data_IF_169445792178
#
_entry.id   IF_169445792178
#
_cell.length_a   1.000
_cell.length_b   1.000
_cell.length_c   1.000
_cell.angle_alpha   90.00
_cell.angle_beta   90.00
_cell.angle_gamma   90.00
#
_symmetry.space_group_name_H-M   'P 1'
#
loop_
_entity.id
_entity.type
_entity.pdbx_description
1 polymer ?
#
# COMPACT_ATOMS: atom_id res chain seq x y z
N UNK A 1 10.67 1.80 10.24
CA UNK A 1 9.64 1.89 9.19
C UNK A 1 10.19 0.36 8.80
N UNK A 2 8.53 -0.37 8.40
CA UNK A 2 8.92 -1.28 7.38
C UNK A 2 8.88 -1.16 5.88
N UNK A 3 9.53 -1.95 5.08
CA UNK A 3 9.22 -1.55 3.32
C UNK A 3 9.29 -3.10 2.47
N UNK A 4 8.22 -3.47 1.89
CA UNK A 4 9.01 -4.94 1.38
C UNK A 4 8.36 -4.62 -0.80
N UNK A 5 8.95 -5.04 -1.20
CA UNK A 5 9.05 -4.28 -2.53
C UNK A 5 9.77 -6.13 -3.05
N UNK A 6 8.88 -5.66 -4.54
CA UNK A 6 9.36 -7.05 -5.24
C UNK A 6 10.77 -6.73 -5.89
N UNK A 7 12.32 -7.74 -6.16
CA UNK A 7 13.20 -7.55 -7.00
C UNK A 7 12.84 -8.30 -7.90
N UNK A 8 12.71 -7.68 -9.82
CA UNK A 8 13.76 -8.40 -10.90
C UNK A 8 14.83 -8.46 -11.27
N UNK A 9 15.35 -9.95 -11.21
CA UNK A 9 16.84 -9.55 -11.67
C UNK A 9 17.21 -9.13 -13.30
N UNK A 10 17.62 -8.47 -13.22
CA UNK A 10 18.37 -7.85 -14.54
C UNK A 10 18.68 -8.54 -15.40
N UNK A 11 19.82 -9.46 -14.98
CA UNK A 11 20.21 -10.45 -15.93
C UNK A 11 19.18 -11.58 -16.54
N UNK A 12 18.25 -12.44 -15.20
CA UNK A 12 16.99 -12.95 -15.39
C UNK A 12 16.33 -12.73 -15.01
N UNK A 13 15.39 -11.92 -16.07
CA UNK A 13 14.08 -11.27 -16.02
C UNK A 13 12.71 -12.18 -15.30
N UNK A 14 13.18 -13.81 -15.50
CA UNK A 14 12.27 -14.23 -14.91
C UNK A 14 12.34 -14.61 -13.93
N UNK A 15 13.40 -14.26 -12.81
CA UNK A 15 13.42 -14.74 -11.36
C UNK A 15 12.89 -12.99 -10.49
N UNK A 16 11.89 -13.29 -10.06
CA UNK A 16 11.48 -12.44 -8.90
C UNK A 16 11.92 -12.62 -7.94
N UNK A 17 12.12 -11.86 -6.76
CA UNK A 17 12.12 -12.29 -5.02
C UNK A 17 11.59 -10.93 -4.79
N UNK A 18 11.03 -11.13 -3.32
CA UNK A 18 10.04 -10.52 -2.75
C UNK A 18 11.38 -9.73 -1.21
N UNK A 19 11.92 -8.48 -0.96
CA UNK A 19 12.70 -8.21 -0.33
C UNK A 19 12.26 -7.54 1.00
N UNK A 20 12.37 -8.02 2.14
CA UNK A 20 11.76 -7.35 2.95
C UNK A 20 12.77 -5.95 3.95
N UNK A 21 12.55 -5.03 4.44
CA UNK A 21 13.59 -4.16 4.87
C UNK A 21 13.45 -3.63 6.18
N UNK A 22 14.11 -3.38 7.21
CA UNK A 22 14.03 -2.23 8.16
C UNK A 22 14.76 -0.90 7.85
N UNK A 23 14.12 -0.07 8.20
CA UNK A 23 14.99 0.97 8.13
C UNK A 23 14.93 1.85 9.59
N UNK A 24 15.58 2.03 10.08
CA UNK A 24 15.82 2.53 11.96
C UNK A 24 15.67 4.57 11.60
N UNK A 25 14.21 4.96 12.53
CA UNK A 25 14.01 6.32 11.82
C UNK A 25 14.51 7.30 13.31
N UNK A 26 15.11 6.17 14.78
CA UNK A 26 16.03 7.50 14.92
C UNK A 26 17.12 7.76 15.12
N UNK A 27 17.86 7.40 13.45
CA UNK A 27 18.88 7.50 12.70
C UNK A 27 18.30 9.13 12.01
N UNK A 28 19.70 10.13 11.74
CA UNK A 28 19.10 11.33 11.06
C UNK A 28 19.00 10.97 9.64
N UNK A 29 18.07 11.96 9.08
CA UNK A 29 17.44 11.63 7.24
C UNK A 29 18.84 10.90 6.39
N UNK A 30 20.46 11.98 6.79
CA UNK A 30 21.32 11.77 6.34
C UNK A 30 21.80 10.47 6.30
N UNK A 31 22.28 9.65 7.14
CA UNK A 31 22.31 8.44 7.22
C UNK A 31 21.53 7.36 7.26
N UNK A 32 19.85 7.42 7.57
CA UNK A 32 18.97 5.95 7.81
C UNK A 32 18.62 5.44 6.73
N UNK A 33 18.81 6.25 5.11
CA UNK A 33 18.52 5.41 4.33
C UNK A 33 20.20 4.82 3.56
N UNK A 34 21.40 4.95 4.21
CA UNK A 34 22.56 4.02 3.76
C UNK A 34 23.07 3.17 4.18
N UNK A 35 23.04 2.10 2.44
CA UNK A 35 23.33 0.84 2.62
C UNK A 35 23.86 -0.08 4.36
N UNK A 36 24.49 0.54 4.99
CA UNK A 36 24.85 -0.23 6.07
C UNK A 36 23.99 -0.25 7.30
N UNK A 37 22.78 0.58 6.82
CA UNK A 37 22.10 0.81 8.13
C UNK A 37 20.08 0.48 7.55
N UNK A 38 20.47 -0.27 6.32
CA UNK A 38 19.02 -0.75 6.35
C UNK A 38 19.24 -2.16 6.44
N UNK A 39 18.61 -2.52 7.41
CA UNK A 39 18.46 -4.25 7.70
C UNK A 39 17.72 -4.69 6.93
N UNK A 40 18.30 -5.88 6.59
CA UNK A 40 17.33 -7.11 5.94
C UNK A 40 16.65 -7.88 6.63
N UNK A 41 14.96 -7.65 5.99
CA UNK A 41 14.21 -8.52 6.98
C UNK A 41 13.94 -9.90 6.99
N UNK A 42 12.82 -9.97 5.15
CA UNK A 42 13.42 -10.94 5.28
C UNK A 42 13.34 -11.31 4.14
N UNK A 43 14.17 -12.31 3.00
CA UNK A 43 13.71 -13.02 1.75
C UNK A 43 13.25 -13.71 1.09
N UNK A 44 12.02 -13.22 0.35
CA UNK A 44 11.50 -14.69 -0.52
C UNK A 44 11.65 -14.75 -1.59
N UNK A 45 12.30 -16.07 -2.02
CA UNK A 45 12.36 -16.80 -3.13
C UNK A 45 11.32 -16.97 -4.19
N UNK A 46 11.54 -16.23 -5.46
CA UNK A 46 10.19 -16.68 -6.09
C UNK A 46 11.14 -17.83 -7.14
N UNK A 47 10.34 -18.11 -8.17
CA UNK A 47 9.62 -17.13 -9.28
C UNK A 47 8.56 -16.51 -8.88
N UNK A 48 8.44 -17.20 -8.69
CA UNK A 48 6.54 -17.46 -8.14
C UNK A 48 6.07 -16.32 -6.76
N UNK A 49 5.06 -15.54 -7.37
CA UNK A 49 4.64 -14.68 -6.28
C UNK A 49 4.65 -15.43 -5.11
N UNK A 50 4.54 -15.22 -3.92
CA UNK A 50 3.95 -16.05 -2.51
C UNK A 50 2.61 -16.11 -2.47
N UNK A 51 1.96 -17.32 -2.38
CA UNK A 51 0.51 -17.26 -2.33
C UNK A 51 0.13 -16.64 -0.74
N UNK A 52 0.81 -16.81 0.11
CA UNK A 52 0.46 -15.98 1.34
C UNK A 52 1.90 -15.01 1.44
N UNK A 53 1.93 -14.02 1.69
CA UNK A 53 2.74 -13.10 2.30
C UNK A 53 2.90 -13.15 3.47
N UNK A 54 1.84 -12.84 4.50
CA UNK A 54 1.68 -13.19 5.97
C UNK A 54 2.57 -14.36 6.26
N UNK A 55 2.95 -15.37 6.08
CA UNK A 55 3.18 -16.38 6.46
C UNK A 55 5.06 -15.78 6.35
N UNK A 56 5.33 -15.33 5.41
CA UNK A 56 6.77 -14.64 5.66
C UNK A 56 7.19 -13.92 6.30
N UNK A 57 5.88 -12.72 6.83
CA UNK A 57 6.23 -11.80 7.23
C UNK A 57 6.11 -12.08 9.17
N UNK A 58 5.17 -12.52 9.11
CA UNK A 58 4.41 -13.33 10.85
C UNK A 58 5.33 -13.44 11.65
N UNK A 59 6.64 -14.30 11.19
CA UNK A 59 7.68 -14.35 11.80
C UNK A 59 8.77 -12.99 12.61
N UNK A 60 9.00 -12.29 11.90
CA UNK A 60 9.07 -10.36 12.02
C UNK A 60 8.37 -9.55 12.93
N UNK A 61 7.01 -9.86 12.18
CA UNK A 61 6.72 -8.65 12.86
C UNK A 61 5.81 -9.93 14.61
N UNK A 62 5.76 -10.84 14.41
CA UNK A 62 5.22 -11.69 16.56
C UNK A 62 6.79 -11.22 17.04
N UNK A 63 8.17 -10.81 16.73
CA UNK A 63 8.92 -10.58 17.35
C UNK A 63 8.94 -9.13 17.72
N UNK A 64 8.67 -8.36 16.65
CA UNK A 64 8.12 -6.82 16.71
C UNK A 64 7.35 -6.76 17.76
N UNK A 65 6.14 -7.37 17.66
CA UNK A 65 5.20 -7.17 18.90
C UNK A 65 5.29 -7.96 20.49
N UNK A 66 6.03 -9.18 20.04
CA UNK A 66 6.29 -9.55 21.65
C UNK A 66 7.52 -8.37 22.26
N UNK A 67 8.48 -7.02 21.83
CA UNK A 67 9.28 -6.26 22.15
C UNK A 67 8.05 -5.13 22.54
N UNK A 68 7.18 -5.15 21.54
CA UNK A 68 6.48 -4.18 22.07
C UNK A 68 5.48 -3.98 23.24
N UNK A 69 5.11 -5.19 23.52
CA UNK A 69 4.77 -5.97 24.64
C UNK A 69 5.51 -5.92 25.95
N UNK A 70 6.44 -6.66 26.15
CA UNK A 70 7.44 -7.44 26.95
C UNK A 70 8.45 -5.96 27.25
N UNK A 71 9.00 -5.27 26.38
CA UNK A 71 9.82 -4.25 26.14
C UNK A 71 10.86 -4.54 26.11
N UNK A 72 12.12 -4.13 25.00
CA UNK A 72 13.38 -4.34 24.87
C UNK A 72 14.37 -3.71 26.30
N UNK A 73 15.08 -4.38 26.75
CA UNK A 73 15.68 -4.09 28.11
C UNK A 73 17.56 -3.87 26.81
N UNK A 74 17.48 -2.80 27.49
CA UNK A 74 18.70 -2.03 26.99
C UNK A 74 19.60 -1.72 28.25
N UNK A 75 20.47 -1.92 28.30
CA UNK A 75 21.78 -1.66 29.21
C UNK A 75 22.72 -0.43 28.83
N UNK A 76 22.71 0.61 29.29
CA UNK A 76 23.24 2.23 28.92
C UNK A 76 24.37 1.83 29.74
N UNK A 77 25.67 1.53 29.19
CA UNK A 77 26.82 1.62 29.95
C UNK A 77 27.06 2.67 30.15
N UNK A 78 27.00 3.69 29.64
CA UNK A 78 27.33 5.69 29.76
C UNK A 78 26.09 5.99 31.68
N UNK A 79 25.09 5.60 31.61
CA UNK A 79 24.60 5.86 32.33
C UNK A 79 24.81 4.55 33.72
N UNK A 80 24.54 3.20 33.35
CA UNK A 80 24.98 2.53 34.11
C UNK A 80 23.75 1.72 34.69
N UNK A 81 22.13 1.99 33.80
CA UNK A 81 21.45 1.92 33.83
C UNK A 81 20.85 0.65 33.16
N UNK A 82 19.08 0.36 33.34
CA UNK A 82 18.88 -0.28 32.28
C UNK A 82 17.46 0.44 32.00
N UNK A 83 17.47 0.65 30.44
CA UNK A 83 16.84 1.11 29.67
C UNK A 83 15.65 0.39 28.83
N UNK A 84 14.08 0.60 28.96
CA UNK A 84 13.52 -0.12 28.61
C UNK A 84 13.01 0.26 26.91
N UNK A 85 12.85 -0.30 26.24
CA UNK A 85 12.63 0.72 24.64
C UNK A 85 11.55 -0.37 24.11
N UNK A 86 10.20 0.74 23.76
CA UNK A 86 9.15 -0.38 23.01
C UNK A 86 9.26 0.11 21.54
N UNK A 87 9.70 -0.62 20.96
CA UNK A 87 9.67 0.21 19.30
C UNK A 87 8.62 0.40 18.68
N UNK A 88 8.64 1.70 17.96
CA UNK A 88 7.29 2.24 17.16
C UNK A 88 7.67 1.74 15.33
N UNK A 89 6.35 1.02 15.62
CA UNK A 89 6.60 0.82 14.05
C UNK A 89 5.81 2.52 13.35
N UNK A 90 6.68 3.25 13.15
CA UNK A 90 5.89 4.65 12.02
C UNK A 90 5.63 4.10 10.77
N UNK A 91 5.67 3.19 10.07
CA UNK A 91 5.46 4.02 8.67
C UNK A 91 5.73 1.95 8.11
N UNK A 92 4.94 1.61 6.99
CA UNK A 92 5.14 0.22 6.71
C UNK A 92 4.79 0.61 5.11
N UNK A 93 5.53 0.16 4.45
CA UNK A 93 5.83 0.88 2.84
C UNK A 93 5.62 -0.10 1.66
N UNK A 94 5.32 0.09 0.72
CA UNK A 94 5.80 -0.98 -0.35
C UNK A 94 4.79 -0.31 -1.57
N UNK A 95 5.36 -0.85 -2.78
CA UNK A 95 5.12 -0.06 -4.42
C UNK A 95 3.43 -0.41 -4.06
N UNK A 96 3.01 0.36 -5.27
CA UNK A 96 1.36 0.16 -5.50
C UNK A 96 0.38 -1.20 -5.64
N UNK A 97 0.88 -2.33 -6.27
CA UNK A 97 0.91 -3.31 -6.16
C UNK A 97 0.90 -4.45 -4.89
N UNK A 98 2.41 -4.40 -4.18
CA UNK A 98 2.76 -4.60 -3.09
C UNK A 98 1.71 -4.09 -1.79
N UNK A 99 1.15 -3.04 -2.10
CA UNK A 99 0.65 -2.36 -0.95
C UNK A 99 -0.64 -3.25 -0.51
N UNK A 100 -1.20 -3.80 -1.73
CA UNK A 100 -2.80 -4.50 -1.40
C UNK A 100 -2.84 -5.69 -1.00
N UNK A 101 -1.33 -6.02 -0.61
CA UNK A 101 -0.89 -7.23 0.00
C UNK A 101 -0.80 -6.97 1.59
N UNK A 102 -0.19 -5.66 1.85
CA UNK A 102 -0.09 -4.99 3.42
C UNK A 102 -1.68 -4.79 3.87
N UNK A 103 -1.85 -3.55 3.32
CA UNK A 103 -3.22 -3.34 3.83
C UNK A 103 -4.59 -4.04 4.03
N UNK A 104 -4.25 -5.26 3.21
CA UNK A 104 -5.75 -6.29 2.74
C UNK A 104 -6.87 -5.55 2.19
N UNK A 105 -6.38 -4.38 1.31
CA UNK A 105 -7.44 -3.86 0.62
C UNK A 105 -7.47 -4.20 -0.87
N UNK A 106 -8.98 -4.50 -1.47
CA UNK A 106 -9.08 -4.10 -2.66
C UNK A 106 -7.99 -3.67 -3.61
N UNK A 107 -7.34 -4.31 -4.30
CA UNK A 107 -6.41 -3.89 -5.28
C UNK A 107 -6.98 -3.38 -6.56
N UNK A 108 -6.37 -3.35 -7.58
CA UNK A 108 -6.90 -2.34 -9.04
C UNK A 108 -8.41 -2.50 -9.21
N UNK A 109 -8.77 -3.38 -9.16
CA UNK A 109 -10.14 -3.76 -9.00
C UNK A 109 -11.26 -3.23 -8.41
N UNK A 110 -10.82 -2.54 -7.33
CA UNK A 110 -11.47 -1.67 -6.20
C UNK A 110 -12.31 -0.62 -6.45
N UNK A 111 -13.35 0.19 -6.26
CA UNK A 111 -13.94 1.25 -6.77
C UNK A 111 -13.14 2.21 -5.90
N UNK A 112 -12.42 2.27 -4.83
CA UNK A 112 -11.47 3.33 -4.32
C UNK A 112 -10.21 3.02 -4.74
N UNK A 113 -9.52 3.88 -5.72
CA UNK A 113 -8.29 3.59 -6.42
C UNK A 113 -7.14 3.90 -5.35
N UNK A 114 -7.57 4.76 -4.25
CA UNK A 114 -6.43 4.70 -3.25
C UNK A 114 -5.94 3.84 -2.32
N UNK A 115 -5.12 2.95 -2.53
CA UNK A 115 -4.42 2.09 -1.39
C UNK A 115 -4.53 2.76 0.33
N UNK A 116 -4.94 3.59 0.39
CA UNK A 116 -4.63 4.52 1.75
C UNK A 116 -6.10 4.07 2.47
N UNK A 117 -6.92 3.52 1.84
CA UNK A 117 -8.10 3.93 2.04
C UNK A 117 -9.12 5.51 2.72
N UNK A 118 -8.45 6.67 2.22
CA UNK A 118 -9.13 7.63 1.86
C UNK A 118 -10.59 8.19 1.66
N UNK A 119 -11.29 6.90 0.87
CA UNK A 119 -12.63 6.54 0.58
C UNK A 119 -12.61 7.51 -1.02
N UNK A 120 -11.77 7.92 -1.99
CA UNK A 120 -11.95 8.71 -2.65
C UNK A 120 -12.23 7.68 -3.99
N UNK A 121 -13.59 7.53 -4.70
CA UNK A 121 -14.31 6.82 -5.56
C UNK A 121 -13.36 7.07 -6.75
N UNK A 122 -13.21 6.53 -7.63
CA UNK A 122 -12.76 6.21 -9.24
C UNK A 122 -13.48 5.94 -10.00
N UNK A 123 -12.92 6.44 -11.03
CA UNK A 123 -13.60 5.93 -12.87
C UNK A 123 -13.31 4.83 -13.08
N UNK A 124 -13.94 4.08 -14.35
CA UNK A 124 -13.46 2.88 -14.61
C UNK A 124 -14.30 3.02 -15.91
N UNK A 125 -13.21 2.72 -17.27
CA UNK A 125 -14.07 1.90 -18.26
C UNK A 125 -15.21 1.34 -18.89
N UNK A 126 -16.19 1.71 -19.33
CA UNK A 126 -17.09 0.62 -19.56
C UNK A 126 -16.48 -0.79 -20.33
N UNK A 127 -16.76 -1.99 -19.76
CA UNK A 127 -16.32 -3.68 -20.26
C UNK A 127 -14.95 -3.31 -19.85
N UNK A 128 -14.22 -2.57 -19.01
CA UNK A 128 -13.23 -2.60 -18.43
C UNK A 128 -13.18 -2.34 -17.38
N UNK A 129 -12.64 -3.63 -16.06
CA UNK A 129 -12.84 -3.60 -14.65
C UNK A 129 -11.65 -3.36 -14.15
N UNK A 130 -11.05 -2.32 -14.54
CA UNK A 130 -10.30 -1.54 -14.24
C UNK A 130 -10.18 -0.23 -13.87
N UNK A 131 -10.04 0.13 -12.13
CA UNK A 131 -10.39 1.74 -11.63
C UNK A 131 -9.50 2.69 -12.03
N UNK A 132 -9.07 3.59 -12.89
CA UNK A 132 -8.60 4.59 -12.98
C UNK A 132 -8.85 5.33 -12.21
N UNK A 133 -7.89 6.25 -11.23
CA UNK A 133 -7.67 7.18 -10.19
C UNK A 133 -7.80 8.62 -11.26
N UNK A 134 -8.94 9.42 -11.33
CA UNK A 134 -9.27 10.66 -12.39
C UNK A 134 -9.85 11.44 -11.36
N UNK A 135 -9.56 12.16 -10.81
CA UNK A 135 -10.71 13.52 -10.19
C UNK A 135 -11.39 14.06 -10.99
N UNK A 136 -10.91 13.70 -12.23
CA UNK A 136 -12.03 14.89 -12.88
C UNK A 136 -13.12 13.59 -13.99
N UNK A 137 -14.44 14.19 -13.92
CA UNK A 137 -15.28 13.27 -14.89
C UNK A 137 -14.68 13.39 -16.39
N UNK A 138 -14.54 12.18 -16.84
CA UNK A 138 -14.08 12.35 -18.69
C UNK A 138 -15.62 12.73 -19.28
N UNK A 139 -15.36 13.47 -20.46
CA UNK A 139 -16.29 14.33 -21.37
C UNK A 139 -17.43 12.83 -21.78
N UNK A 140 -18.45 12.98 -21.52
CA UNK A 140 -19.82 11.87 -22.44
C UNK A 140 -19.58 10.90 -21.55
N UNK A 141 -18.99 11.00 -20.34
CA UNK A 141 -19.44 9.70 -19.49
C UNK A 141 -20.28 9.55 -18.78
N UNK A 142 -21.20 8.32 -18.45
CA UNK A 142 -22.04 8.06 -17.85
C UNK A 142 -22.14 6.44 -17.59
N UNK A 143 -21.46 6.30 -16.64
CA UNK A 143 -21.17 4.57 -16.18
C UNK A 143 -21.36 4.16 -14.96
N UNK A 144 -22.87 3.67 -14.71
CA UNK A 144 -23.46 3.27 -13.66
C UNK A 144 -22.00 3.37 -12.95
N UNK A 145 -22.80 4.02 -10.93
CA UNK A 145 -22.17 3.87 -9.97
C UNK A 145 -20.31 4.44 -9.68
N UNK A 146 -20.40 4.72 -11.23
CA UNK A 146 -18.29 5.65 -11.54
C UNK A 146 -19.13 7.00 -12.04
N UNK A 147 -20.17 7.58 -11.56
CA UNK A 147 -20.80 8.48 -12.86
C UNK A 147 -20.01 10.08 -11.90
N UNK A 148 -19.89 9.97 -10.65
CA UNK A 148 -19.35 11.18 -9.72
C UNK A 148 -18.99 12.48 -10.64
N UNK A 149 -19.57 13.29 -9.87
CA UNK A 149 -19.06 14.30 -10.69
C UNK A 149 -17.01 14.47 -10.63
N UNK A 150 -16.73 15.77 -10.73
CA UNK A 150 -15.63 16.39 -10.16
C UNK A 150 -15.11 15.95 -9.19
N UNK A 151 -14.00 15.60 -8.49
CA UNK A 151 -13.64 15.72 -7.16
C UNK A 151 -12.55 16.80 -6.80
N UNK A 152 -13.02 17.87 -6.14
CA UNK A 152 -11.60 18.34 -5.46
C UNK A 152 -10.68 17.94 -4.50
N UNK A 153 -9.51 18.30 -5.08
CA UNK A 153 -8.35 17.57 -4.64
C UNK A 153 -8.03 17.61 -3.26
N UNK A 154 -8.30 19.37 -2.52
CA UNK A 154 -8.87 19.41 -1.52
C UNK A 154 -9.76 19.40 -0.27
N UNK A 155 -10.82 18.71 -0.95
CA UNK A 155 -11.75 18.16 -0.51
C UNK A 155 -11.29 16.73 0.18
N UNK A 156 -10.55 15.82 -0.43
CA UNK A 156 -10.49 14.44 0.09
C UNK A 156 -9.92 14.40 1.36
N UNK A 157 -10.60 13.69 1.96
CA UNK A 157 -10.73 13.50 3.48
C UNK A 157 -9.43 12.89 3.80
N UNK A 158 -8.67 12.81 5.32
CA UNK A 158 -7.62 12.13 5.64
C UNK A 158 -8.38 10.70 5.96
N UNK A 159 -7.49 9.64 6.14
CA UNK A 159 -7.88 8.48 6.43
C UNK A 159 -7.95 8.27 7.69
N UNK A 160 -9.52 7.71 7.93
CA UNK A 160 -9.91 7.40 9.39
C UNK A 160 -10.17 6.05 9.59
N UNK A 161 -8.82 5.71 10.51
CA UNK A 161 -9.02 4.28 11.21
C UNK A 161 -9.86 3.63 11.64
N UNK A 162 -11.50 4.84 12.64
CA UNK A 162 -12.02 3.98 13.22
C UNK A 162 -13.54 3.67 11.80
N UNK A 163 -13.60 4.62 10.69
CA UNK A 163 -14.25 4.20 9.81
C UNK A 163 -13.60 2.49 8.91
N UNK A 164 -12.63 2.72 8.98
CA UNK A 164 -12.06 1.30 8.81
C UNK A 164 -12.08 0.10 9.57
N UNK A 165 -12.24 0.51 11.21
CA UNK A 165 -12.57 -0.69 11.98
C UNK A 165 -14.06 -0.83 12.15
N UNK A 166 -15.03 -0.04 11.72
CA UNK A 166 -16.26 -0.14 11.78
C UNK A 166 -16.19 -1.30 10.32
N UNK A 167 -16.33 -0.91 9.18
CA UNK A 167 -16.01 -1.30 8.00
C UNK A 167 -15.58 -2.79 7.72
N UNK A 168 -14.30 -2.98 9.09
CA UNK A 168 -13.98 -4.26 8.81
C UNK A 168 -14.94 -5.45 9.93
N UNK A 169 -15.86 -4.17 10.83
CA UNK A 169 -16.28 -5.64 11.59
C UNK A 169 -17.65 -5.93 10.81
N UNK A 170 -18.09 -5.26 10.06
CA UNK A 170 -19.22 -5.31 8.94
C UNK A 170 -19.43 -6.35 8.33
N UNK A 171 -17.96 -6.50 7.50
CA UNK A 171 -17.08 -7.74 6.38
C UNK A 171 -16.91 -8.69 7.37
N UNK A 172 -16.40 -8.51 8.77
CA UNK A 172 -16.56 -10.14 9.24
C UNK A 172 -17.59 -10.45 10.10
N UNK A 173 -18.68 -9.33 9.97
CA UNK A 173 -20.03 -10.04 10.36
C UNK A 173 -21.01 -11.02 8.93
N UNK A 174 -20.17 -11.06 8.30
CA UNK A 174 -20.98 -11.91 6.79
C UNK A 174 -21.54 -13.48 7.52
N UNK A 175 -21.70 -13.56 7.36
CA UNK A 175 -22.71 -15.48 7.39
C UNK A 175 -22.62 -16.17 5.89
N UNK A 176 -22.15 -15.82 4.77
CA UNK A 176 -21.95 -16.64 3.79
C UNK A 176 -20.80 -15.91 2.91
N UNK A 177 -20.73 -16.89 1.89
CA UNK A 177 -19.42 -16.31 1.35
C UNK A 177 -20.03 -15.32 -0.11
N UNK A 178 -21.20 -15.13 0.02
CA UNK A 178 -22.39 -14.15 -1.16
C UNK A 178 -22.06 -13.07 -0.64
N UNK A 179 -22.68 -13.02 0.86
CA UNK A 179 -22.59 -11.89 1.75
C UNK A 179 -21.20 -11.02 2.12
N UNK A 180 -19.93 -11.67 2.42
CA UNK A 180 -18.71 -11.59 2.32
C UNK A 180 -18.19 -10.97 0.79
N UNK A 181 -18.33 -11.69 -0.09
CA UNK A 181 -17.69 -10.67 -1.61
C UNK A 181 -18.62 -9.87 -1.38
N UNK A 182 -19.90 -9.52 -1.49
CA UNK A 182 -21.12 -8.32 -1.92
C UNK A 182 -20.17 -7.00 -0.84
N UNK A 183 -20.16 -7.61 1.21
CA UNK A 183 -19.42 -6.24 1.90
C UNK A 183 -17.56 -6.01 1.51
N UNK A 184 -16.81 -6.73 1.07
CA UNK A 184 -15.77 -6.87 0.33
C UNK A 184 -15.55 -5.81 -0.55
N UNK A 185 -16.58 -6.00 -1.62
CA UNK A 185 -16.76 -4.43 -2.91
C UNK A 185 -17.65 -3.13 -2.17
N UNK A 186 -18.72 -3.60 -1.17
CA UNK A 186 -19.06 -2.71 -0.47
C UNK A 186 -17.77 -1.64 0.52
N UNK A 187 -17.05 -2.55 0.86
CA UNK A 187 -16.16 -1.82 2.08
C UNK A 187 -14.86 -1.58 1.73
N UNK A 188 -14.43 -1.98 0.28
CA UNK A 188 -13.04 -2.22 -0.11
C UNK A 188 -12.03 -2.72 0.74
N UNK A 189 -12.58 -4.25 1.85
CA UNK A 189 -11.23 -4.52 2.96
C UNK A 189 -11.50 -6.00 2.16
N UNK A 190 -10.60 -6.69 1.96
CA UNK A 190 -10.65 -8.00 1.49
C UNK A 190 -10.55 -9.02 2.34
N UNK A 191 -9.79 -9.25 3.52
CA UNK A 191 -9.86 -9.44 4.92
C UNK A 191 -8.98 -8.67 5.65
N UNK A 192 -8.62 -9.10 7.13
CA UNK A 192 -8.08 -8.29 8.19
C UNK A 192 -6.21 -8.31 7.81
N UNK A 193 -5.86 -7.46 8.25
CA UNK A 193 -4.05 -7.07 7.97
C UNK A 193 -3.37 -7.51 8.86
N UNK A 194 -2.55 -7.86 8.78
CA UNK A 194 -2.02 -9.09 9.79
C UNK A 194 -1.38 -7.62 11.23
N UNK A 195 -1.43 -6.49 10.12
CA UNK A 195 -0.86 -5.18 11.49
C UNK A 195 -1.79 -4.73 12.13
N UNK A 196 -3.08 -5.10 12.22
CA UNK A 196 -3.49 -4.94 13.65
C UNK A 196 -3.58 -6.16 14.73
N UNK A 197 -2.35 -6.70 14.34
CA UNK A 197 -1.68 -7.53 16.10
C UNK A 197 -0.70 -7.14 16.34
N UNK A 198 -0.55 -5.53 15.67
CA UNK A 198 0.52 -4.78 16.85
C UNK A 198 0.01 -4.07 17.80
N UNK A 199 0.66 -3.40 19.03
CA UNK A 199 0.10 -2.91 19.81
C UNK A 199 -0.33 -1.34 19.59
N UNK A 200 -1.09 -1.25 19.93
CA UNK A 200 -2.18 0.49 19.19
C UNK A 200 -1.03 1.34 20.07
N UNK A 201 -0.45 1.45 21.25
CA UNK A 201 0.45 2.40 21.71
C UNK A 201 1.91 2.70 20.62
N UNK A 202 1.94 1.47 19.85
CA UNK A 202 3.53 1.79 19.47
C UNK A 202 3.35 1.46 17.84
N UNK A 203 2.32 1.75 17.20
CA UNK A 203 1.98 2.23 15.62
C UNK A 203 0.97 3.04 15.44
N UNK A 204 0.97 3.52 14.21
CA UNK A 204 -0.45 4.51 14.13
C UNK A 204 -1.33 3.07 13.80
N UNK A 205 -2.68 3.77 13.87
CA UNK A 205 -4.10 2.84 13.90
C UNK A 205 -3.84 2.60 12.04
N UNK A 206 -4.40 1.42 11.57
CA UNK A 206 -4.38 0.62 10.56
C UNK A 206 -5.77 1.38 9.90
N UNK A 207 -5.45 2.28 8.39
CA UNK A 207 -4.52 2.00 7.79
C UNK A 207 -3.70 3.06 7.63
N UNK A 208 -3.55 4.52 8.62
CA UNK A 208 -2.84 5.34 9.13
C UNK A 208 -0.96 5.04 8.97
N UNK A 209 -0.65 4.18 9.72
CA UNK A 209 0.52 3.18 9.49
C UNK A 209 0.54 3.01 7.95
N UNK A 210 -0.07 2.78 7.23
CA UNK A 210 0.60 2.74 5.87
C UNK A 210 1.00 3.57 4.62
N UNK A 211 2.44 3.80 4.26
CA UNK A 211 2.76 4.83 3.34
C UNK A 211 2.91 4.88 2.03
N UNK A 212 2.28 5.34 1.03
CA UNK A 212 2.48 4.80 -0.16
C UNK A 212 4.04 5.14 -0.61
N UNK A 213 4.47 4.05 -1.32
CA UNK A 213 6.01 4.21 -1.73
C UNK A 213 5.70 4.97 -3.36
N UNK A 214 6.59 5.94 -3.62
CA UNK A 214 5.92 6.68 -4.80
C UNK A 214 7.38 6.94 -5.65
N UNK A 215 8.51 6.24 -5.40
CA UNK A 215 9.88 6.20 -5.80
C UNK A 215 9.96 6.37 -7.01
N UNK A 216 8.99 5.56 -7.92
CA UNK A 216 8.70 5.44 -9.34
C UNK A 216 8.05 6.51 -9.79
N UNK A 217 7.19 6.95 -9.42
CA UNK A 217 6.02 7.82 -10.13
C UNK A 217 6.49 9.06 -10.77
N UNK A 218 7.08 10.08 -9.80
CA UNK A 218 8.38 11.25 -10.48
C UNK A 218 8.91 10.66 -11.37
N UNK A 219 10.03 9.95 -11.19
CA UNK A 219 11.40 10.04 -11.91
C UNK A 219 10.94 8.98 -13.09
N UNK A 220 10.34 7.92 -13.00
CA UNK A 220 9.72 6.83 -14.26
C UNK A 220 8.53 6.72 -14.76
N UNK A 221 7.50 6.95 -13.98
CA UNK A 221 6.41 6.84 -14.46
C UNK A 221 5.84 7.79 -15.42
N UNK A 222 5.74 8.92 -14.91
CA UNK A 222 5.50 10.03 -14.97
C UNK A 222 5.93 10.36 -16.28
N UNK A 223 7.55 10.75 -16.36
CA UNK A 223 8.01 11.13 -17.33
C UNK A 223 7.95 10.11 -18.50
N UNK A 224 7.81 9.34 -18.37
CA UNK A 224 7.29 7.99 -19.70
C UNK A 224 6.09 8.18 -20.19
N UNK A 225 5.03 8.49 -19.44
CA UNK A 225 4.09 9.12 -20.09
C UNK A 225 4.02 10.53 -20.87
N UNK A 226 4.83 11.47 -20.29
CA UNK A 226 5.05 12.87 -21.22
C UNK A 226 5.34 11.99 -22.55
N UNK A 227 6.67 11.56 -22.35
CA UNK A 227 8.07 11.13 -23.42
C UNK A 227 6.80 10.84 -24.53
N UNK A 228 5.92 9.84 -24.24
CA UNK A 228 4.39 9.14 -25.03
C UNK A 228 3.86 9.99 -25.25
N UNK A 229 3.79 10.80 -24.80
CA UNK A 229 2.48 12.07 -25.40
C UNK A 229 2.88 13.35 -26.09
N UNK A 230 4.04 13.89 -26.15
CA UNK A 230 5.28 14.29 -26.61
C UNK A 230 5.28 13.92 -27.96
N UNK A 231 5.47 12.36 -27.65
CA UNK A 231 6.50 12.00 -29.46
C UNK A 231 4.86 11.43 -30.44
N UNK A 232 3.77 11.42 -29.59
CA UNK A 232 2.75 10.85 -30.28
C UNK A 232 2.55 9.12 -30.14
N UNK A 233 3.33 8.47 -29.72
CA UNK A 233 3.48 7.63 -29.30
C UNK A 233 2.49 6.80 -28.03
N UNK A 234 2.03 7.16 -27.07
CA UNK A 234 1.39 6.74 -26.13
C UNK A 234 -0.15 6.23 -26.97
N UNK A 235 -0.33 5.10 -26.19
CA UNK A 235 -1.46 4.25 -26.45
C UNK A 235 -3.05 4.40 -26.03
N UNK A 236 -3.53 4.51 -27.17
CA UNK A 236 -5.10 5.27 -26.87
C UNK A 236 -6.04 4.14 -27.68
N UNK A 237 -7.14 4.28 -27.23
CA UNK A 237 -8.03 3.26 -27.75
C UNK A 237 -8.29 3.68 -29.47
N UNK A 238 -8.95 2.21 -30.44
CA UNK A 238 -8.72 2.93 -31.75
C UNK A 238 -9.59 4.09 -31.95
N UNK A 239 -10.90 4.40 -31.06
CA UNK A 239 -11.85 5.46 -31.92
C UNK A 239 -11.62 6.80 -31.36
N UNK A 240 -10.27 6.49 -30.41
CA UNK A 240 -9.45 8.33 -29.81
C UNK A 240 -8.91 9.08 -31.04
N UNK A 241 -8.99 9.89 -30.85
CA UNK A 241 -8.40 10.85 -32.02
C UNK A 241 -6.75 11.38 -31.70
N UNK A 242 -5.81 10.88 -31.54
CA UNK A 242 -5.07 11.66 -31.23
C UNK A 242 -4.48 12.50 -31.79
N UNK A 243 -5.18 13.69 -33.25
CA UNK A 243 -4.82 14.78 -33.18
C UNK A 243 -5.69 15.60 -32.17
N UNK A 244 -6.47 15.96 -31.12
CA UNK A 244 -6.64 16.62 -30.49
C UNK A 244 -6.31 16.51 -29.09
N UNK A 245 -5.27 15.74 -29.16
CA UNK A 245 -4.11 16.06 -27.77
C UNK A 245 -3.03 17.43 -27.95
N UNK A 246 -3.23 18.05 -28.43
CA UNK A 246 -2.44 19.52 -28.81
C UNK A 246 -2.68 20.73 -28.40
#
# INVERSE_FOLDING_TARGET
MFSINSVQHYQFKTCDCWIAIWVIFDRSPETRYKKKYVLPGCIIPGPKKPKNLDSFLFPGFYHLTALQKEGLKIWDTSRNTIYISHPFLALSTADGPGFAYLNELVGHHGKNGCHLYCGLKVHHKEGIGIYYPALQKPDNYNVAGCDHPDVDPHSIQPVDSELYLKNLRYLLQSRSKAQYKQRCLETMISKPSLFLGFHPDHMFGVPVCFGSDIMHLISLNIPNLFINLWCSTIECNTNNDKWTWW
#
